data_IF_750176719596
#
_entry.id   IF_750176719596
#
_cell.length_a   1.000
_cell.length_b   1.000
_cell.length_c   1.000
_cell.angle_alpha   90.00
_cell.angle_beta   90.00
_cell.angle_gamma   90.00
#
_symmetry.space_group_name_H-M   'P 1'
#
loop_
_entity.id
_entity.type
_entity.pdbx_description
1 polymer ?
#
# COMPACT_ATOMS: atom_id res chain seq x y z
N UNK A 1 52.31 -14.09 2.33
CA UNK A 1 51.39 -14.45 1.05
C UNK A 1 50.86 -15.73 1.64
N UNK A 2 49.56 -15.13 1.57
CA UNK A 2 48.48 -14.43 1.11
C UNK A 2 47.29 -13.98 1.30
N UNK A 3 47.51 -12.41 1.96
CA UNK A 3 46.96 -11.37 1.27
C UNK A 3 45.30 -12.06 1.29
N UNK A 4 44.45 -11.47 2.46
CA UNK A 4 43.05 -11.35 2.44
C UNK A 4 42.82 -9.72 1.65
N UNK A 5 42.72 -9.70 0.75
CA UNK A 5 42.79 -8.50 0.37
C UNK A 5 41.24 -7.80 0.67
N UNK A 6 41.41 -6.56 1.59
CA UNK A 6 40.20 -5.55 1.53
C UNK A 6 40.00 -5.17 0.46
N UNK A 7 38.61 -5.78 0.07
CA UNK A 7 38.10 -4.83 -1.24
C UNK A 7 37.21 -3.52 -0.40
N UNK A 8 37.98 -2.93 -0.05
CA UNK A 8 37.10 -1.43 0.66
C UNK A 8 36.88 -0.82 -0.99
N UNK A 9 35.88 -1.16 -1.67
CA UNK A 9 35.32 -0.70 -2.86
C UNK A 9 34.56 0.63 -2.75
N UNK A 10 35.50 1.49 -2.27
CA UNK A 10 35.20 3.38 -2.51
C UNK A 10 35.07 3.68 -3.93
N UNK A 11 33.73 3.23 -4.23
CA UNK A 11 33.35 3.55 -5.56
C UNK A 11 32.50 4.45 -5.48
N UNK A 12 32.49 5.77 -6.38
CA UNK A 12 31.91 7.12 -5.89
C UNK A 12 30.11 6.50 -6.39
N UNK A 13 29.26 6.91 -5.16
CA UNK A 13 27.84 6.38 -5.28
C UNK A 13 27.35 7.11 -6.44
N UNK A 14 26.95 6.16 -7.53
CA UNK A 14 25.69 6.61 -9.00
C UNK A 14 24.94 7.08 -8.36
N UNK A 15 24.41 8.49 -7.85
CA UNK A 15 23.19 8.79 -7.96
C UNK A 15 22.28 8.87 -9.32
N UNK A 16 21.18 7.82 -9.42
CA UNK A 16 20.65 8.17 -10.56
C UNK A 16 19.86 9.45 -10.78
N UNK A 17 20.19 10.01 -12.35
CA UNK A 17 19.08 11.13 -12.27
C UNK A 17 17.85 10.84 -12.78
N UNK A 18 17.01 11.04 -11.86
CA UNK A 18 15.61 11.15 -11.80
C UNK A 18 14.81 11.54 -12.83
N UNK A 19 14.29 11.10 -13.71
CA UNK A 19 13.56 11.30 -15.26
C UNK A 19 11.90 11.50 -14.19
N UNK A 20 12.10 13.37 -14.47
CA UNK A 20 10.69 13.49 -13.44
C UNK A 20 9.57 13.80 -13.93
N UNK A 21 9.59 13.88 -15.32
CA UNK A 21 8.71 14.13 -16.33
C UNK A 21 7.34 13.54 -16.86
N UNK A 22 7.35 11.92 -16.86
CA UNK A 22 6.08 11.23 -18.24
C UNK A 22 5.38 10.62 -17.24
N UNK A 23 5.68 11.03 -15.38
CA UNK A 23 5.57 9.56 -14.40
C UNK A 23 3.79 9.58 -13.70
N UNK A 24 3.39 10.73 -14.40
CA UNK A 24 2.22 11.11 -13.12
C UNK A 24 0.78 11.17 -13.75
N UNK A 25 0.33 10.46 -13.88
CA UNK A 25 -1.47 10.21 -14.19
C UNK A 25 -2.82 9.60 -13.27
N UNK A 26 -2.37 8.45 -13.52
CA UNK A 26 -3.54 7.56 -12.65
C UNK A 26 -3.56 8.28 -10.94
N UNK A 27 -2.42 7.50 -10.49
CA UNK A 27 -2.38 7.91 -8.83
C UNK A 27 -2.59 9.33 -8.31
N UNK A 28 -2.16 9.96 -9.18
CA UNK A 28 -1.90 11.69 -8.63
C UNK A 28 -3.55 12.36 -9.00
N UNK A 29 -3.90 11.68 -10.28
CA UNK A 29 -5.21 12.33 -10.38
C UNK A 29 -5.98 11.39 -9.27
N UNK A 30 -6.44 10.39 -8.97
CA UNK A 30 -6.99 9.69 -7.55
C UNK A 30 -6.73 10.85 -6.35
N UNK A 31 -5.48 10.86 -6.25
CA UNK A 31 -5.53 12.23 -4.94
C UNK A 31 -6.49 13.40 -5.28
N UNK A 32 -5.93 13.98 -6.35
CA UNK A 32 -5.97 15.06 -6.55
C UNK A 32 -7.93 15.20 -6.63
N UNK A 33 -8.70 14.80 -7.22
CA UNK A 33 -10.08 14.05 -7.12
C UNK A 33 -10.64 13.81 -6.19
N UNK A 34 -10.09 13.07 -4.74
CA UNK A 34 -10.23 12.77 -3.67
C UNK A 34 -10.27 14.12 -2.82
N UNK A 35 -8.97 14.59 -2.69
CA UNK A 35 -8.88 15.86 -2.27
C UNK A 35 -10.01 17.24 -2.64
N UNK A 36 -9.68 17.32 -4.19
CA UNK A 36 -11.27 18.28 -4.43
C UNK A 36 -12.59 17.52 -3.83
N UNK A 37 -13.36 16.42 -4.06
CA UNK A 37 -14.38 15.72 -3.22
C UNK A 37 -14.15 16.27 -2.13
N UNK A 38 -13.49 16.12 -1.21
CA UNK A 38 -13.27 16.32 0.31
C UNK A 38 -13.21 18.00 0.57
N UNK A 39 -12.93 18.65 -0.35
CA UNK A 39 -13.46 20.20 -0.31
C UNK A 39 -14.74 20.83 -0.42
N UNK A 40 -15.50 19.73 -1.12
CA UNK A 40 -16.63 20.16 -2.11
C UNK A 40 -17.88 19.85 -1.42
N UNK A 41 -17.76 18.25 -0.23
CA UNK A 41 -18.56 17.53 0.57
C UNK A 41 -19.60 18.87 1.34
N UNK A 42 -20.62 18.40 1.48
CA UNK A 42 -21.24 18.95 2.47
C UNK A 42 -20.76 18.99 4.19
N UNK A 43 -21.08 19.76 4.96
CA UNK A 43 -20.91 19.19 6.32
C UNK A 43 -21.66 18.17 7.12
N UNK A 44 -22.65 17.90 6.51
CA UNK A 44 -23.62 16.85 7.32
C UNK A 44 -23.16 15.63 6.53
N UNK A 45 -22.38 15.55 5.32
CA UNK A 45 -21.70 14.32 5.03
C UNK A 45 -20.37 14.02 5.69
N UNK A 46 -19.37 15.24 5.41
CA UNK A 46 -18.49 15.34 6.45
C UNK A 46 -18.47 14.90 7.72
N UNK A 47 -19.63 15.31 8.52
CA UNK A 47 -20.12 14.77 9.74
C UNK A 47 -20.06 13.24 9.64
N UNK A 48 -21.22 13.01 8.64
CA UNK A 48 -21.66 11.36 8.72
C UNK A 48 -20.24 9.98 8.41
N UNK A 49 -18.87 10.91 7.46
CA UNK A 49 -17.84 10.12 7.19
C UNK A 49 -17.27 10.28 8.49
N UNK A 50 -16.71 11.08 9.27
CA UNK A 50 -16.01 11.32 10.52
C UNK A 50 -16.62 10.25 11.46
N UNK A 51 -17.91 10.22 11.43
CA UNK A 51 -18.91 9.81 12.75
C UNK A 51 -18.44 8.00 12.26
N UNK A 52 -18.46 7.25 10.74
CA UNK A 52 -18.72 6.28 10.33
C UNK A 52 -17.19 6.02 10.79
N UNK A 53 -16.15 6.28 10.60
CA UNK A 53 -14.72 6.07 11.08
C UNK A 53 -14.58 6.14 12.36
N UNK A 54 -15.35 6.82 13.36
CA UNK A 54 -15.42 7.04 14.90
C UNK A 54 -15.73 5.41 14.99
N UNK A 55 -16.57 5.39 14.54
CA UNK A 55 -17.60 3.95 15.11
C UNK A 55 -16.95 2.46 14.65
N UNK A 56 -16.31 2.51 13.45
CA UNK A 56 -15.22 1.65 13.17
C UNK A 56 -14.03 1.44 14.26
N UNK A 57 -13.83 2.69 14.73
CA UNK A 57 -12.59 2.54 15.60
C UNK A 57 -11.97 1.13 16.38
N UNK A 58 -13.72 1.18 16.80
CA UNK A 58 -13.79 -0.16 18.13
C UNK A 58 -13.60 -1.63 17.24
N UNK A 59 -13.45 -1.83 15.93
CA UNK A 59 -13.07 -2.80 15.30
C UNK A 59 -11.75 -2.91 14.93
N UNK A 60 -11.25 -1.45 14.95
CA UNK A 60 -9.70 -1.36 14.37
C UNK A 60 -8.79 -0.04 14.39
N UNK A 61 -8.40 0.26 15.63
CA UNK A 61 -7.61 1.49 15.64
C UNK A 61 -7.23 2.30 14.81
N UNK A 62 -6.85 1.91 13.72
CA UNK A 62 -6.60 2.37 12.30
C UNK A 62 -7.38 3.38 11.77
N UNK A 63 -8.81 3.21 12.17
CA UNK A 63 -9.92 3.90 11.29
C UNK A 63 -10.07 5.28 12.13
N UNK A 64 -9.21 5.37 13.51
CA UNK A 64 -9.15 6.90 13.99
C UNK A 64 -7.97 7.65 13.19
N UNK A 65 -6.75 6.67 13.12
CA UNK A 65 -6.12 7.71 12.27
C UNK A 65 -6.79 8.38 10.85
N UNK A 66 -7.86 7.15 10.43
CA UNK A 66 -8.25 7.98 8.90
C UNK A 66 -9.11 8.87 9.57
N UNK A 67 -9.66 9.05 10.86
CA UNK A 67 -10.49 9.54 11.06
C UNK A 67 -10.01 11.23 11.04
N UNK A 68 -9.19 11.29 11.75
CA UNK A 68 -7.96 12.75 12.27
C UNK A 68 -7.05 12.88 10.96
N UNK A 69 -7.24 12.10 9.97
CA UNK A 69 -6.47 12.95 9.04
C UNK A 69 -7.70 13.25 8.31
N UNK A 70 -8.42 13.01 8.18
CA UNK A 70 -9.78 13.28 7.39
C UNK A 70 -10.94 14.77 7.99
N UNK A 71 -10.31 14.71 9.17
CA UNK A 71 -10.77 16.21 10.16
C UNK A 71 -10.51 17.48 10.39
N UNK A 72 -9.23 17.43 9.10
CA UNK A 72 -7.93 18.18 9.35
C UNK A 72 -8.72 19.25 8.90
N UNK A 73 -7.87 21.19 8.93
CA UNK A 73 -8.69 21.87 8.66
C UNK A 73 -8.30 22.28 7.15
N UNK A 74 -9.41 22.97 6.17
CA UNK A 74 -9.19 22.99 4.81
C UNK A 74 -7.91 23.49 4.10
N UNK A 75 -7.26 23.11 3.64
CA UNK A 75 -6.11 23.29 2.88
C UNK A 75 -4.90 22.63 3.58
N UNK A 76 -4.88 21.95 4.53
CA UNK A 76 -3.81 20.70 5.03
C UNK A 76 -3.77 19.61 3.73
N UNK A 77 -2.17 19.22 4.46
CA UNK A 77 -1.87 18.21 3.52
C UNK A 77 -2.26 16.59 4.39
N UNK A 78 -3.61 16.28 3.46
CA UNK A 78 -4.11 14.86 4.29
C UNK A 78 -3.03 13.62 3.86
N UNK A 79 -3.39 12.69 4.50
CA UNK A 79 -2.41 11.47 4.17
C UNK A 79 -3.04 10.59 3.16
N UNK A 80 -2.21 10.11 2.14
CA UNK A 80 -2.36 8.91 1.04
C UNK A 80 -3.43 8.16 1.17
N UNK A 81 -3.10 7.37 2.33
CA UNK A 81 -4.07 6.01 2.37
C UNK A 81 -5.78 6.87 2.75
N UNK A 82 -5.69 8.35 3.13
CA UNK A 82 -6.83 8.72 3.65
C UNK A 82 -7.84 9.15 2.83
N UNK A 83 -6.88 10.10 1.37
CA UNK A 83 -7.30 10.26 0.44
C UNK A 83 -8.10 9.01 -0.75
N UNK A 84 -6.96 7.88 -0.63
CA UNK A 84 -7.39 6.74 -1.72
C UNK A 84 -8.86 6.13 -0.54
N UNK A 85 -8.93 6.03 0.82
CA UNK A 85 -10.18 6.36 1.03
C UNK A 85 -10.94 6.92 0.53
N UNK A 86 -11.18 8.12 0.49
CA UNK A 86 -11.90 9.04 -0.20
C UNK A 86 -12.52 9.02 -1.49
N UNK A 87 -11.93 8.79 -2.38
CA UNK A 87 -11.60 8.52 -3.93
C UNK A 87 -13.10 7.31 -4.01
N UNK A 88 -13.40 6.22 -2.62
CA UNK A 88 -14.38 5.60 -2.99
C UNK A 88 -15.95 5.75 -2.16
N UNK A 89 -15.38 6.63 -1.33
CA UNK A 89 -16.38 7.43 -0.29
C UNK A 89 -17.63 7.92 -1.07
N UNK A 90 -17.50 8.64 -2.76
CA UNK A 90 -18.45 9.30 -3.21
C UNK A 90 -19.83 7.98 -3.56
N UNK A 91 -19.63 6.23 -3.05
CA UNK A 91 -19.91 5.41 -3.27
C UNK A 91 -21.55 5.62 -2.67
N UNK A 92 -21.60 6.12 -1.05
CA UNK A 92 -22.42 6.65 -0.21
C UNK A 92 -23.95 7.17 -1.10
N UNK A 93 -23.51 7.83 -2.32
CA UNK A 93 -24.62 8.74 -3.21
C UNK A 93 -25.55 7.65 -4.13
N UNK A 94 -25.22 5.88 -3.83
CA UNK A 94 -26.08 5.13 -4.64
C UNK A 94 -27.01 4.24 -3.85
N UNK A 95 -26.51 5.09 -2.86
CA UNK A 95 -28.05 4.41 -1.74
C UNK A 95 -29.27 5.78 -1.26
N UNK A 96 -30.23 5.19 -1.92
CA UNK A 96 -31.52 6.02 -1.21
C UNK A 96 -31.21 5.73 -0.13
N UNK A 97 -31.42 5.74 0.74
CA UNK A 97 -31.69 5.60 2.68
C UNK A 97 -29.98 4.83 3.15
N UNK A 98 -29.50 6.45 3.43
CA UNK A 98 -28.04 6.29 4.29
C UNK A 98 -27.75 4.89 4.98
N UNK A 99 -28.71 4.39 6.02
CA UNK A 99 -28.76 3.33 6.42
C UNK A 99 -28.33 1.77 5.75
N UNK A 100 -28.65 1.89 4.73
CA UNK A 100 -28.41 0.70 3.45
C UNK A 100 -26.43 0.76 3.44
N UNK A 101 -25.86 2.02 3.42
CA UNK A 101 -24.49 2.32 2.89
C UNK A 101 -23.80 1.57 4.22
N UNK A 102 -22.61 0.58 4.13
CA UNK A 102 -22.04 -0.01 4.92
C UNK A 102 -20.70 0.15 3.98
N UNK A 103 -19.46 0.76 4.81
CA UNK A 103 -18.42 1.43 4.21
C UNK A 103 -17.84 -0.08 3.92
N UNK A 104 -17.53 -0.66 5.30
CA UNK A 104 -16.78 -1.94 5.03
C UNK A 104 -17.38 -3.04 3.44
N UNK A 105 -19.01 -2.77 3.32
CA UNK A 105 -18.87 -3.76 2.41
C UNK A 105 -18.48 -3.05 0.74
N UNK A 106 -17.81 -1.85 0.86
CA UNK A 106 -17.40 -1.04 -0.38
C UNK A 106 -15.81 -2.27 -1.24
N UNK A 107 -15.45 -2.66 -0.72
CA UNK A 107 -14.86 -3.62 -1.10
C UNK A 107 -15.85 -4.44 -1.91
N UNK A 108 -16.94 -5.43 -1.46
CA UNK A 108 -17.21 -6.25 -2.57
C UNK A 108 -18.28 -5.46 -3.66
N UNK A 109 -17.94 -3.87 -3.75
CA UNK A 109 -18.44 -3.59 -5.28
C UNK A 109 -17.79 -3.97 -5.93
N UNK A 110 -18.43 -3.73 -7.31
CA UNK A 110 -18.22 -3.58 -8.41
C UNK A 110 -17.10 -2.83 -8.60
N UNK A 111 -17.24 -1.70 -8.15
CA UNK A 111 -16.16 -0.45 -8.97
C UNK A 111 -15.47 -0.30 -8.13
N UNK A 112 -15.28 -0.97 -6.76
CA UNK A 112 -13.76 -1.08 -5.75
C UNK A 112 -12.94 -2.30 -7.13
N UNK A 113 -13.52 -2.89 -7.10
CA UNK A 113 -12.66 -4.13 -7.78
C UNK A 113 -12.42 -4.69 -9.12
N UNK A 114 -13.02 -3.44 -9.52
CA UNK A 114 -12.78 -2.59 -11.24
C UNK A 114 -11.56 -1.84 -11.20
N UNK A 115 -11.71 -0.88 -10.15
CA UNK A 115 -10.51 0.27 -10.14
C UNK A 115 -9.43 -1.06 -9.43
N UNK A 116 -9.35 -1.67 -8.49
CA UNK A 116 -7.93 -1.72 -7.94
C UNK A 116 -7.27 -3.12 -9.32
N UNK A 117 -8.09 -3.58 -9.94
CA UNK A 117 -7.77 -4.12 -10.94
C UNK A 117 -7.41 -3.93 -12.21
N UNK A 118 -7.81 -2.26 -12.48
CA UNK A 118 -7.14 -1.87 -13.71
C UNK A 118 -5.73 -1.32 -13.27
N UNK A 119 -5.76 -0.62 -11.84
CA UNK A 119 -4.49 -0.40 -11.40
C UNK A 119 -3.60 -1.78 -11.37
N UNK A 120 -4.06 -2.95 -11.10
CA UNK A 120 -3.37 -4.04 -10.96
C UNK A 120 -2.84 -3.81 -12.55
N UNK A 121 -3.63 -3.97 -12.94
CA UNK A 121 -3.34 -4.75 -14.80
C UNK A 121 -2.67 -3.62 -15.69
N UNK A 122 -2.28 -2.48 -15.04
CA UNK A 122 -1.39 -1.41 -15.69
C UNK A 122 -0.01 -1.34 -14.96
N UNK A 123 0.14 -2.57 -14.27
CA UNK A 123 2.24 -2.29 -13.61
C UNK A 123 2.74 -2.87 -14.55
N UNK A 124 4.02 -2.08 -14.72
CA UNK A 124 4.66 -2.68 -15.64
C UNK A 124 5.94 -3.74 -14.85
N UNK A 125 5.30 -4.71 -15.02
CA UNK A 125 6.07 -6.25 -14.21
C UNK A 125 6.12 -7.42 -15.08
N UNK A 126 6.71 -8.30 -15.21
CA UNK A 126 7.12 -9.58 -15.60
C UNK A 126 5.43 -10.01 -16.08
N UNK A 127 4.89 -10.52 -17.45
CA UNK A 127 3.89 -10.49 -17.62
C UNK A 127 3.40 -12.19 -16.87
N UNK A 128 4.06 -13.05 -16.69
CA UNK A 128 4.10 -14.48 -16.61
C UNK A 128 3.75 -14.21 -15.08
N UNK A 129 4.32 -13.37 -14.33
CA UNK A 129 4.08 -12.84 -12.63
C UNK A 129 3.17 -12.54 -12.48
N UNK A 130 2.61 -11.24 -13.26
CA UNK A 130 1.55 -10.52 -13.34
C UNK A 130 -0.06 -11.35 -13.51
N UNK A 131 0.06 -12.60 -14.15
CA UNK A 131 -0.87 -13.33 -14.26
C UNK A 131 -0.93 -13.94 -13.02
N UNK A 132 -0.38 -14.61 -12.31
CA UNK A 132 0.01 -15.27 -11.43
C UNK A 132 -0.70 -14.66 -9.60
N UNK A 133 -0.04 -13.32 -10.22
CA UNK A 133 -0.32 -12.37 -8.82
C UNK A 133 -1.90 -11.71 -9.18
N UNK A 134 -2.66 -11.69 -10.53
CA UNK A 134 -3.67 -11.27 -10.58
C UNK A 134 -4.54 -12.61 -9.78
N UNK A 135 -4.38 -13.76 -9.96
CA UNK A 135 -5.10 -14.92 -9.15
C UNK A 135 -5.00 -14.75 -8.05
N UNK A 136 -4.30 -14.64 -7.23
CA UNK A 136 -3.77 -14.45 -5.92
C UNK A 136 -4.93 -13.06 -5.47
N UNK A 137 -5.10 -12.26 -6.10
CA UNK A 137 -5.78 -10.77 -5.90
C UNK A 137 -7.31 -11.56 -6.08
N UNK A 138 -7.52 -11.94 -7.00
CA UNK A 138 -9.07 -12.06 -7.04
C UNK A 138 -9.39 -13.30 -6.02
N UNK A 139 -8.68 -13.91 -5.58
CA UNK A 139 -8.91 -14.85 -4.24
C UNK A 139 -8.91 -14.18 -3.05
N UNK A 140 -7.93 -13.34 -2.72
CA UNK A 140 -8.10 -11.96 -1.79
C UNK A 140 -9.47 -11.50 -1.36
N UNK A 141 -9.76 -11.58 -2.80
CA UNK A 141 -11.02 -10.55 -3.01
C UNK A 141 -12.54 -11.38 -2.52
N UNK A 142 -12.29 -12.33 -2.95
CA UNK A 142 -13.09 -13.75 -2.69
C UNK A 142 -13.04 -14.37 -1.34
N UNK A 143 -12.19 -14.08 -0.57
CA UNK A 143 -11.66 -14.58 0.87
C UNK A 143 -12.39 -13.48 1.55
N UNK A 144 -12.17 -11.95 1.49
CA UNK A 144 -13.06 -10.75 1.97
C UNK A 144 -14.78 -10.77 1.80
N UNK A 145 -15.12 -11.41 0.65
CA UNK A 145 -16.73 -11.95 0.62
C UNK A 145 -17.06 -12.65 0.81
N UNK A 146 -16.11 -13.57 1.46
CA UNK A 146 -16.92 -14.71 2.30
C UNK A 146 -16.80 -15.05 3.60
N UNK A 147 -16.01 -13.36 4.54
CA UNK A 147 -16.33 -13.63 5.64
C UNK A 147 -14.45 -14.10 6.27
N UNK A 148 -13.95 -15.03 5.46
CA UNK A 148 -12.50 -15.52 5.77
C UNK A 148 -11.39 -14.92 5.42
N UNK A 149 -11.44 -13.83 6.56
CA UNK A 149 -10.64 -12.70 7.20
C UNK A 149 -9.54 -13.10 7.63
N UNK A 150 -9.24 -14.20 8.38
CA UNK A 150 -7.93 -14.96 8.38
C UNK A 150 -7.00 -15.61 7.63
N UNK A 151 -8.04 -15.88 6.68
CA UNK A 151 -7.45 -16.16 5.61
C UNK A 151 -6.22 -14.89 4.16
N UNK A 152 -7.14 -13.80 4.30
CA UNK A 152 -7.64 -12.74 3.33
C UNK A 152 -6.62 -11.81 4.25
N UNK A 153 -6.42 -11.35 4.89
CA UNK A 153 -4.95 -10.50 5.73
C UNK A 153 -3.62 -10.99 5.68
N UNK A 154 -3.20 -12.07 5.47
CA UNK A 154 -1.73 -12.77 5.20
C UNK A 154 -1.49 -12.70 4.16
N UNK A 155 -2.89 -12.57 2.73
CA UNK A 155 -2.77 -13.02 1.76
C UNK A 155 -2.78 -11.46 0.81
N UNK A 156 -3.32 -10.15 1.54
CA UNK A 156 -3.08 -9.41 1.37
C UNK A 156 -1.79 -8.71 1.16
N UNK A 157 -1.05 -8.86 2.87
CA UNK A 157 -0.22 -8.14 3.19
C UNK A 157 1.14 -9.03 2.20
N UNK A 158 1.12 -10.41 1.64
CA UNK A 158 1.74 -10.67 0.53
C UNK A 158 1.52 -10.52 -0.74
N UNK A 159 0.39 -9.50 -1.03
CA UNK A 159 0.43 -9.20 -2.16
C UNK A 159 1.09 -7.47 -2.18
N UNK A 160 1.46 -7.47 -0.96
CA UNK A 160 1.74 -5.97 -0.86
C UNK A 160 3.28 -5.81 -0.94
N UNK A 161 4.13 -7.30 -0.26
CA UNK A 161 5.06 -7.34 -0.35
C UNK A 161 5.48 -7.79 -1.68
N UNK A 162 4.92 -8.66 -2.08
CA UNK A 162 5.36 -9.34 -3.81
C UNK A 162 5.23 -8.85 -4.65
N UNK A 163 4.33 -7.66 -4.51
CA UNK A 163 4.53 -6.49 -6.04
C UNK A 163 5.59 -5.76 -5.94
N UNK A 164 5.81 -5.14 -4.66
CA UNK A 164 6.81 -3.93 -4.27
C UNK A 164 7.76 -5.22 -4.97
N UNK A 165 8.11 -6.27 -4.76
CA UNK A 165 9.40 -7.02 -4.99
C UNK A 165 9.27 -6.87 -6.82
N UNK A 166 8.50 -7.53 -6.77
CA UNK A 166 8.13 -7.45 -8.39
C UNK A 166 8.74 -6.32 -9.52
N UNK A 167 8.32 -4.85 -9.02
CA UNK A 167 8.59 -3.84 -9.27
C UNK A 167 10.36 -3.21 -9.03
N UNK A 168 10.48 -3.51 -7.95
CA UNK A 168 12.22 -3.53 -7.57
C UNK A 168 13.03 -4.32 -8.55
N UNK A 169 12.50 -5.81 -8.61
CA UNK A 169 13.30 -6.46 -10.01
C UNK A 169 12.86 -5.88 -11.36
N UNK A 170 12.24 -5.85 -11.83
CA UNK A 170 11.71 -4.53 -13.18
C UNK A 170 12.55 -3.99 -13.57
N UNK A 171 12.84 -2.87 -12.34
CA UNK A 171 13.50 -1.43 -12.02
C UNK A 171 14.77 -1.53 -11.86
N UNK A 172 15.34 -2.95 -11.42
CA UNK A 172 17.22 -3.27 -11.64
C UNK A 172 17.40 -2.71 -10.27
N UNK A 173 16.90 -2.75 -9.03
CA UNK A 173 17.13 -2.00 -8.05
C UNK A 173 17.20 -3.48 -6.87
N UNK A 174 16.32 -4.43 -7.79
CA UNK A 174 16.82 -5.79 -6.91
C UNK A 174 17.00 -6.77 -7.92
N UNK A 175 18.07 -7.97 -7.68
CA UNK A 175 18.53 -8.95 -8.58
C UNK A 175 18.00 -9.96 -7.38
N UNK A 176 17.68 -11.30 -8.14
CA UNK A 176 17.07 -12.35 -7.71
C UNK A 176 18.11 -13.48 -8.20
N UNK A 177 19.01 -13.83 -6.79
CA UNK A 177 19.91 -15.15 -7.17
C UNK A 177 19.91 -16.22 -6.45
N UNK A 178 19.63 -17.44 -6.78
CA UNK A 178 18.38 -18.48 -6.24
C UNK A 178 17.60 -18.02 -5.85
N UNK A 179 17.13 -18.46 -4.07
CA UNK A 179 15.98 -17.99 -3.51
C UNK A 179 16.43 -16.74 -2.66
N UNK A 180 17.21 -15.71 -3.18
CA UNK A 180 17.20 -14.75 -2.10
C UNK A 180 17.87 -13.77 -3.44
N UNK A 181 17.25 -12.25 -2.91
CA UNK A 181 17.23 -10.77 -3.43
C UNK A 181 18.48 -10.20 -3.05
N UNK A 182 19.09 -9.78 -3.89
CA UNK A 182 19.95 -8.71 -3.63
C UNK A 182 20.53 -7.10 -4.47
N UNK A 183 20.13 -6.20 -3.06
CA UNK A 183 20.19 -4.89 -3.26
C UNK A 183 20.97 -4.43 -4.11
N UNK A 184 20.89 -4.14 -5.35
CA UNK A 184 21.99 -4.15 -6.64
C UNK A 184 22.56 -2.52 -6.31
N UNK A 185 22.51 -1.59 -5.84
CA UNK A 185 23.05 0.05 -5.33
C UNK A 185 23.34 -0.34 -4.14
N UNK A 186 23.16 -1.43 -3.13
CA UNK A 186 24.10 -0.79 -1.76
C UNK A 186 23.28 -0.02 -0.57
N UNK A 187 22.41 0.25 -1.47
CA UNK A 187 21.21 1.06 -0.78
C UNK A 187 20.43 0.67 0.81
N UNK A 188 20.64 -0.15 1.47
CA UNK A 188 20.93 -0.59 3.39
C UNK A 188 21.84 -1.09 3.43
N UNK A 189 22.38 0.42 4.54
CA UNK A 189 23.67 -0.15 4.86
C UNK A 189 23.42 -1.42 6.17
N UNK A 190 24.88 -2.13 5.91
CA UNK A 190 25.15 -3.16 6.89
C UNK A 190 24.49 -4.36 6.65
N UNK A 191 24.20 -4.80 5.38
CA UNK A 191 23.67 -6.20 4.60
C UNK A 191 24.90 -6.80 4.46
N UNK A 192 25.04 -8.40 5.02
CA UNK A 192 25.84 -8.94 4.53
C UNK A 192 25.62 -9.64 3.28
N UNK A 193 26.31 -9.16 2.17
CA UNK A 193 26.52 -9.77 0.59
C UNK A 193 24.97 -9.12 0.04
N UNK A 194 24.46 -8.01 0.82
CA UNK A 194 23.76 -7.00 0.44
C UNK A 194 22.37 -7.94 0.12
N UNK A 195 21.95 -8.80 0.95
CA UNK A 195 20.77 -9.96 1.10
C UNK A 195 19.65 -8.85 1.87
N UNK A 196 18.49 -9.43 0.83
CA UNK A 196 17.32 -8.48 1.25
C UNK A 196 16.09 -9.82 2.19
N UNK A 197 15.98 -9.15 3.17
CA UNK A 197 15.31 -10.61 3.95
C UNK A 197 13.67 -9.98 4.22
N UNK A 198 13.40 -9.14 4.14
CA UNK A 198 12.23 -8.19 4.42
C UNK A 198 11.34 -7.06 3.63
N UNK A 199 10.20 -6.50 3.83
CA UNK A 199 9.54 -5.08 3.65
C UNK A 199 10.05 -4.45 4.34
N UNK A 200 10.79 -4.07 4.95
CA UNK A 200 11.61 -2.62 5.19
C UNK A 200 12.73 -2.67 4.61
N UNK A 201 13.65 -3.63 4.05
CA UNK A 201 14.59 -3.63 3.44
C UNK A 201 13.98 -2.95 1.99
N UNK A 202 13.08 -3.66 1.65
CA UNK A 202 12.43 -3.39 0.10
C UNK A 202 11.76 -1.79 -0.27
N UNK A 203 11.31 -1.71 1.27
CA UNK A 203 10.42 0.20 1.41
C UNK A 203 11.84 0.83 1.37
N UNK A 204 13.14 0.90 2.14
CA UNK A 204 13.97 2.09 1.80
C UNK A 204 14.68 1.63 0.78
N UNK A 205 14.47 1.31 -0.54
CA UNK A 205 15.09 0.93 -1.75
C UNK A 205 14.07 1.51 -2.53
N UNK A 206 12.61 1.04 -2.64
CA UNK A 206 11.84 1.92 -3.20
C UNK A 206 11.83 3.40 -2.97
N UNK A 207 11.89 3.86 -1.53
CA UNK A 207 11.79 5.46 -1.44
C UNK A 207 13.18 5.68 -2.20
N UNK A 208 14.30 5.31 -2.57
CA UNK A 208 15.38 6.02 -3.32
C UNK A 208 15.18 5.95 -5.04
N UNK A 209 13.67 5.16 -5.25
CA UNK A 209 13.41 4.44 -6.53
C UNK A 209 12.58 6.06 -6.78
N UNK A 210 11.60 6.00 -5.82
CA UNK A 210 10.42 7.29 -5.32
C UNK A 210 10.29 7.55 -4.43
N UNK A 211 10.59 9.01 -3.68
CA UNK A 211 10.09 9.38 -1.97
C UNK A 211 8.48 9.30 -2.48
N UNK A 212 7.82 9.42 -2.89
CA UNK A 212 6.37 8.78 -2.84
C UNK A 212 6.22 7.78 -2.39
N UNK A 213 7.05 6.64 -2.41
CA UNK A 213 6.91 5.25 -1.44
C UNK A 213 7.32 5.44 -0.06
N UNK A 214 7.59 7.01 0.99
CA UNK A 214 7.76 7.13 1.89
C UNK A 214 6.17 7.16 2.93
N UNK A 215 5.47 7.34 1.63
CA UNK A 215 4.23 8.63 2.19
C UNK A 215 3.07 7.51 2.19
N UNK A 216 3.22 6.12 1.63
CA UNK A 216 2.50 4.69 1.54
C UNK A 216 2.31 3.99 3.14
N UNK A 217 0.82 4.51 3.71
CA UNK A 217 0.99 3.63 5.40
C UNK A 217 1.92 2.11 4.84
N UNK A 218 1.60 1.30 4.07
CA UNK A 218 1.84 -0.14 3.71
C UNK A 218 3.31 0.27 4.28
N UNK A 219 3.82 0.70 3.83
CA UNK A 219 5.38 0.78 3.50
C UNK A 219 5.75 1.65 5.22
N UNK A 220 5.14 2.32 5.50
CA UNK A 220 5.86 3.01 6.36
C UNK A 220 6.43 2.25 7.51
N UNK A 221 7.89 2.64 7.70
CA UNK A 221 8.54 1.99 8.93
C UNK A 221 9.17 2.79 9.66
N UNK A 222 8.38 3.06 10.58
CA UNK A 222 8.97 3.90 11.94
C UNK A 222 9.06 2.82 13.00
N UNK A 223 10.31 2.41 13.65
CA UNK A 223 10.63 2.19 14.44
C UNK A 223 10.11 1.78 15.85
N UNK A 224 8.75 2.68 15.89
CA UNK A 224 7.93 2.72 16.71
C UNK A 224 6.38 2.51 16.18
N UNK A 225 5.94 2.22 15.19
CA UNK A 225 4.75 1.79 14.78
C UNK A 225 3.88 0.42 15.75
N UNK A 226 3.19 1.16 15.99
CA UNK A 226 1.64 0.20 16.12
C UNK A 226 1.36 -0.39 14.74
N UNK A 227 1.50 -0.27 13.70
CA UNK A 227 1.27 -0.43 12.25
C UNK A 227 2.19 -1.39 12.13
N UNK A 228 3.21 -1.49 12.07
CA UNK A 228 4.69 -2.25 11.98
C UNK A 228 4.56 -3.75 12.97
N UNK A 229 3.99 -3.65 14.01
CA UNK A 229 4.10 -4.44 15.23
C UNK A 229 2.67 -5.01 15.29
N UNK A 230 2.18 -4.41 14.93
CA UNK A 230 0.81 -5.34 14.61
C UNK A 230 0.68 -6.59 13.17
N UNK A 231 1.53 -5.73 12.17
CA UNK A 231 1.51 -6.26 10.97
C UNK A 231 2.28 -7.92 11.62
N UNK A 232 3.57 -7.46 11.95
CA UNK A 232 4.23 -8.83 13.00
C UNK A 232 3.37 -9.62 13.33
N UNK A 233 2.60 -8.62 14.64
CA UNK A 233 1.93 -9.59 15.36
C UNK A 233 1.11 -10.90 14.40
N UNK A 234 0.05 -10.11 13.80
CA UNK A 234 -0.82 -10.98 13.00
C UNK A 234 -0.12 -11.99 12.08
N UNK A 235 0.58 -11.60 11.08
CA UNK A 235 1.73 -12.62 10.95
C UNK A 235 2.16 -13.65 11.01
N UNK A 236 2.54 -13.41 12.42
CA UNK A 236 2.94 -14.40 13.85
C UNK A 236 1.91 -15.36 14.89
N UNK A 237 0.92 -14.64 14.34
CA UNK A 237 -0.26 -15.10 15.15
C UNK A 237 -0.73 -15.49 16.78
N UNK A 238 0.32 -14.14 16.74
CA UNK A 238 0.21 -13.28 18.18
C UNK A 238 -0.68 -12.27 18.22
N UNK A 239 -1.17 -11.60 17.28
CA UNK A 239 -2.21 -11.10 17.42
C UNK A 239 -4.01 -12.08 16.74
N UNK A 240 -4.85 -11.72 17.71
CA UNK A 240 -5.96 -12.70 16.87
C UNK A 240 -7.11 -12.35 17.24
N UNK A 241 -6.80 -10.72 17.72
CA UNK A 241 -8.42 -10.30 17.66
C UNK A 241 -8.40 -9.17 16.14
N UNK A 242 -7.43 -9.23 15.97
CA UNK A 242 -7.24 -8.49 14.62
C UNK A 242 -7.43 -9.19 13.13
N UNK A 243 -8.14 -10.33 12.89
CA UNK A 243 -8.13 -11.19 12.12
C UNK A 243 -9.93 -10.74 11.56
N UNK A 244 -10.44 -10.03 11.08
CA UNK A 244 -11.60 -9.14 11.10
C UNK A 244 -11.53 -8.80 9.67
N UNK A 245 -13.16 -7.86 9.74
CA UNK A 245 -13.41 -7.55 8.48
C UNK A 245 -12.73 -5.81 8.18
N UNK A 246 -13.02 -5.30 9.28
CA UNK A 246 -12.31 -3.32 9.66
C UNK A 246 -10.67 -3.89 9.22
N UNK A 247 -9.97 -4.87 9.70
CA UNK A 247 -8.69 -5.06 9.36
C UNK A 247 -8.07 -5.42 7.83
N UNK A 248 -9.13 -6.06 7.28
CA UNK A 248 -8.69 -6.90 5.95
C UNK A 248 -9.34 -5.66 4.62
N UNK A 249 -10.37 -4.48 5.33
CA UNK A 249 -10.77 -3.51 4.91
C UNK A 249 -9.80 -2.58 4.67
N UNK A 250 -8.82 -2.30 5.50
CA UNK A 250 -7.81 -1.26 5.81
C UNK A 250 -6.48 -1.73 4.74
N UNK A 251 -6.22 -3.05 4.74
CA UNK A 251 -5.29 -3.47 4.22
C UNK A 251 -5.91 -3.67 2.72
N UNK A 252 -6.93 -3.33 1.87
CA UNK A 252 -7.44 -3.46 1.00
C UNK A 252 -7.41 -1.91 0.50
N UNK A 253 -7.46 -1.13 1.62
CA UNK A 253 -7.47 0.26 1.02
C UNK A 253 -5.56 0.89 0.75
N UNK A 254 -4.91 0.05 1.81
CA UNK A 254 -3.80 0.64 1.34
C UNK A 254 -2.91 -0.07 0.20
N UNK A 255 -3.86 -1.18 -0.40
CA UNK A 255 -3.47 -2.04 -1.31
C UNK A 255 -3.49 -1.42 -2.73
N UNK A 256 -4.39 -0.71 -2.84
CA UNK A 256 -5.16 -0.01 -4.09
C UNK A 256 -4.13 0.90 -3.95
N UNK A 257 -3.75 1.91 -2.67
CA UNK A 257 -2.87 3.01 -2.75
C UNK A 257 -1.65 2.79 -3.11
N UNK A 258 -0.99 1.72 -3.32
CA UNK A 258 0.35 1.18 -3.08
C UNK A 258 0.33 0.67 -4.60
N UNK A 259 -0.58 0.13 -5.33
CA UNK A 259 -0.53 -0.50 -6.53
C UNK A 259 -1.25 0.59 -7.11
N UNK A 260 -1.96 1.42 -7.51
CA UNK A 260 -2.35 2.80 -8.20
C UNK A 260 -1.09 3.47 -8.13
N UNK A 261 -0.31 3.34 -7.37
CA UNK A 261 0.71 4.19 -7.22
C UNK A 261 2.00 3.67 -8.19
N UNK A 262 2.21 2.14 -7.42
CA UNK A 262 3.52 1.43 -8.68
C UNK A 262 2.84 1.32 -10.24
N UNK A 263 1.82 1.25 -10.15
CA UNK A 263 0.87 1.46 -11.53
C UNK A 263 2.02 3.01 -12.57
N UNK A 264 2.42 3.89 -11.98
CA UNK A 264 2.71 4.83 -12.36
C UNK A 264 4.04 4.83 -12.55
N UNK A 265 5.16 3.88 -11.78
CA UNK A 265 6.40 4.10 -12.21
C UNK A 265 6.79 3.16 -12.99
N UNK A 266 7.76 3.98 -13.79
CA UNK A 266 8.09 2.69 -15.41
C UNK A 266 9.93 2.43 -15.38
N UNK A 267 9.97 1.54 -15.84
CA UNK A 267 11.40 1.30 -16.14
C UNK A 267 12.21 2.06 -16.71
#
# INVERSE_FOLDING_TARGET
MNDYDDYEDDQPVTRIKQNAASQKQLGQQILKDAAQYLEEISADEHTLLIKTLMDLSAQDAYFQVLADELDQPIGAKFANDALNLMHFWPMIHQFEAIEQFDLLDMINSEYFQTEILKAFDALEIDEEIKAKRRLVLLESLKMYKLGFYTGCIPNVYAQLEGILTDILLKTGFLKQNGTKFVDVYKIVPGLKANEIKSLWHKSKIAIELNPYFAELAAYKMDSSSNVTMTRHNMLHGTDVENFNQARSFILFIWLFSAVSFMSTVKA
#
